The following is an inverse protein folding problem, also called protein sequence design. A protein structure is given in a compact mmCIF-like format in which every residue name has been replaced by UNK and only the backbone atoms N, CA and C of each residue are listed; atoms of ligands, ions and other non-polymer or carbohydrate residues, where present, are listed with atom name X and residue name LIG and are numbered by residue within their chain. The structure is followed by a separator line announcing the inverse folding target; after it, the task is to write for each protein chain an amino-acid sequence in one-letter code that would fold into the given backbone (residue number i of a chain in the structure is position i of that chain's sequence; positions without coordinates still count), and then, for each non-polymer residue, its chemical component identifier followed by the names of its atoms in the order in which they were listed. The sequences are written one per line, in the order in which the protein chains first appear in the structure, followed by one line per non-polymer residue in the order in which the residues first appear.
data_IF_144739363651
#
_entry.id   IF_144739363651
#
_cell.length_a   1.000
_cell.length_b   1.000
_cell.length_c   1.000
_cell.angle_alpha   90.00
_cell.angle_beta   90.00
_cell.angle_gamma   90.00
#
_symmetry.space_group_name_H-M   'P 1'
#
loop_
_entity.id
_entity.type
_entity.pdbx_description
1 polymer ?
#
# COMPACT_ATOMS: atom_id res chain seq x y z
N UNK A 1 9.37 10.70 16.59
CA UNK A 1 10.17 10.33 17.07
C UNK A 1 11.20 9.47 16.07
N UNK A 2 11.11 8.59 15.59
CA UNK A 2 11.49 7.54 14.13
C UNK A 2 11.22 8.42 13.03
N UNK A 3 9.94 8.96 12.43
CA UNK A 3 10.10 9.51 11.40
C UNK A 3 10.60 11.33 11.34
N UNK A 4 10.48 11.70 12.45
CA UNK A 4 11.13 13.23 12.45
C UNK A 4 12.56 12.87 12.14
N UNK A 5 13.56 11.55 12.79
CA UNK A 5 15.12 11.58 12.57
C UNK A 5 15.11 10.96 11.19
N UNK A 6 14.24 10.22 10.23
CA UNK A 6 14.53 10.10 8.96
C UNK A 6 14.22 11.31 8.01
N UNK A 7 13.56 11.92 8.73
CA UNK A 7 13.02 13.31 7.76
C UNK A 7 14.75 14.28 8.43
N UNK A 8 14.87 14.56 9.05
CA UNK A 8 15.99 15.37 9.71
C UNK A 8 17.49 14.66 8.66
N UNK A 9 17.53 13.65 8.84
CA UNK A 9 18.34 12.88 8.18
C UNK A 9 18.51 12.86 6.20
N UNK A 10 16.84 12.78 6.11
CA UNK A 10 16.26 12.72 4.60
C UNK A 10 16.86 14.44 3.82
N UNK A 11 16.55 15.14 5.20
CA UNK A 11 16.78 16.68 4.14
C UNK A 11 18.45 17.05 4.74
N UNK A 12 18.84 16.58 5.17
CA UNK A 12 20.74 16.39 5.53
C UNK A 12 21.37 16.44 3.92
N UNK A 13 20.73 14.59 3.78
CA UNK A 13 20.93 13.97 2.16
C UNK A 13 20.74 14.60 1.43
N UNK A 14 19.30 15.16 1.05
CA UNK A 14 18.97 15.27 -0.16
C UNK A 14 19.64 17.09 -0.16
N UNK A 15 20.24 18.13 0.84
CA UNK A 15 21.16 19.04 0.23
C UNK A 15 22.53 18.60 0.14
N UNK A 16 22.99 17.64 0.41
CA UNK A 16 24.07 16.50 0.15
C UNK A 16 24.33 16.69 -1.36
N UNK A 17 23.42 15.64 -1.61
CA UNK A 17 23.15 14.88 -3.32
C UNK A 17 23.06 16.39 -4.26
N UNK A 18 22.03 17.26 -3.25
CA UNK A 18 21.97 18.70 -4.41
C UNK A 18 23.04 19.20 -4.73
N UNK A 19 24.14 19.82 -3.82
CA UNK A 19 25.54 19.97 -3.75
C UNK A 19 26.55 19.49 -4.56
N UNK A 20 26.48 17.80 -4.43
CA UNK A 20 27.21 17.08 -5.11
C UNK A 20 26.81 17.25 -6.82
N UNK A 21 25.25 17.56 -7.25
CA UNK A 21 25.22 17.31 -8.53
C UNK A 21 25.14 18.33 -8.98
N UNK A 22 25.30 19.85 -8.64
CA UNK A 22 25.79 20.91 -8.82
C UNK A 22 27.41 21.09 -9.11
N UNK A 23 28.07 20.27 -8.62
CA UNK A 23 29.45 20.40 -8.56
C UNK A 23 30.09 19.27 -9.79
N UNK A 24 29.17 18.42 -10.27
CA UNK A 24 29.91 17.20 -10.36
C UNK A 24 28.66 16.56 -11.91
N UNK A 25 27.83 17.15 -12.22
CA UNK A 25 26.85 17.28 -13.27
C UNK A 25 25.94 16.20 -13.51
N UNK A 26 25.80 15.27 -12.00
CA UNK A 26 25.47 13.91 -11.87
C UNK A 26 24.55 13.87 -10.99
N UNK A 27 23.14 13.67 -11.63
CA UNK A 27 22.32 13.15 -11.12
C UNK A 27 21.74 11.94 -10.09
N UNK A 28 20.73 12.34 -9.10
CA UNK A 28 20.48 11.87 -8.10
C UNK A 28 19.31 11.29 -8.11
N UNK A 29 18.87 10.17 -7.49
CA UNK A 29 17.75 9.02 -6.77
C UNK A 29 18.02 9.05 -5.44
N UNK A 30 16.65 9.77 -4.57
CA UNK A 30 16.60 9.35 -3.08
C UNK A 30 15.19 9.01 -2.82
N UNK A 31 14.87 8.15 -1.77
CA UNK A 31 13.88 7.27 -1.52
C UNK A 31 14.29 7.63 -0.08
N UNK A 32 13.30 8.28 0.33
CA UNK A 32 12.73 8.65 1.85
C UNK A 32 11.53 7.74 2.15
N UNK A 33 11.88 6.43 3.03
CA UNK A 33 11.07 5.76 3.90
C UNK A 33 10.18 6.10 5.26
N UNK A 34 8.71 6.87 5.11
CA UNK A 34 8.67 7.64 6.35
C UNK A 34 7.71 6.32 7.01
N UNK A 35 7.42 5.81 7.99
CA UNK A 35 6.35 4.21 8.88
C UNK A 35 5.19 5.10 8.84
N UNK A 36 4.55 5.93 9.75
CA UNK A 36 3.90 6.80 9.94
C UNK A 36 2.78 6.90 8.61
N UNK A 37 1.70 6.81 8.56
CA UNK A 37 0.73 6.43 9.81
C UNK A 37 0.25 4.82 9.74
N UNK A 38 1.40 4.32 9.36
CA UNK A 38 0.80 2.25 9.93
C UNK A 38 1.15 2.38 11.34
N UNK A 39 0.25 1.46 11.87
CA UNK A 39 -0.09 1.50 13.19
C UNK A 39 1.27 1.05 14.01
N UNK A 40 1.27 1.28 15.64
CA UNK A 40 -0.09 1.57 16.31
C UNK A 40 -0.22 3.51 15.86
N UNK A 41 -1.41 3.69 15.89
CA UNK A 41 -2.00 5.15 15.36
C UNK A 41 -1.61 6.00 17.04
N UNK A 42 -0.20 6.87 17.23
CA UNK A 42 -0.57 6.85 18.58
C UNK A 42 0.78 8.79 17.79
N UNK A 43 -0.42 9.60 17.65
CA UNK A 43 -0.43 10.85 16.91
C UNK A 43 -0.20 11.77 18.18
N UNK A 44 0.82 12.92 18.18
CA UNK A 44 1.11 13.94 19.12
C UNK A 44 0.01 14.78 19.75
N UNK A 45 -0.18 15.23 20.92
CA UNK A 45 -1.22 15.72 21.32
C UNK A 45 -1.87 16.65 20.41
N UNK A 46 -1.22 17.61 19.42
CA UNK A 46 -1.31 18.78 18.94
C UNK A 46 -1.66 18.49 17.48
N UNK A 47 -1.69 16.72 17.26
CA UNK A 47 -1.66 16.73 15.53
C UNK A 47 -2.89 16.30 15.59
N UNK A 48 -3.43 15.41 16.87
CA UNK A 48 -4.70 14.89 17.23
C UNK A 48 -5.63 15.94 17.41
N UNK A 49 -5.87 16.84 18.17
CA UNK A 49 -6.80 17.94 18.41
C UNK A 49 -6.78 18.80 17.70
N UNK A 50 -6.36 19.35 16.54
CA UNK A 50 -6.02 19.78 15.25
C UNK A 50 -6.78 18.88 13.87
N UNK A 51 -7.30 17.79 14.06
CA UNK A 51 -8.15 17.39 13.44
C UNK A 51 -9.39 16.87 14.08
N UNK A 52 -9.85 16.43 15.34
CA UNK A 52 -10.23 15.79 16.14
C UNK A 52 -12.21 16.28 15.85
N UNK A 53 -11.51 17.94 15.69
CA UNK A 53 -13.39 17.93 15.08
C UNK A 53 -13.87 17.99 13.99
N UNK A 54 -13.08 17.27 13.32
CA UNK A 54 -13.17 17.23 11.54
C UNK A 54 -13.46 15.05 11.14
N UNK A 55 -12.99 14.53 12.20
CA UNK A 55 -13.13 13.27 11.58
C UNK A 55 -14.38 12.70 12.19
N UNK A 56 -14.97 11.75 11.20
CA UNK A 56 -16.34 10.94 11.32
C UNK A 56 -16.10 9.63 11.83
N UNK A 57 -17.20 9.40 12.28
CA UNK A 57 -16.96 7.59 12.48
C UNK A 57 -16.78 7.23 10.99
N UNK A 58 -16.60 5.62 11.01
CA UNK A 58 -16.62 5.45 9.71
C UNK A 58 -17.96 5.22 9.31
N UNK A 59 -17.82 5.52 7.94
CA UNK A 59 -19.36 5.95 7.29
C UNK A 59 -19.59 4.64 6.42
N UNK A 60 -19.43 3.52 5.64
CA UNK A 60 -19.62 2.25 5.13
C UNK A 60 -19.65 1.51 6.52
N UNK A 61 -21.24 0.56 5.84
CA UNK A 61 -21.39 0.39 7.87
C UNK A 61 -20.59 -1.26 7.30
N UNK A 62 -20.97 -2.11 8.47
CA UNK A 62 -20.44 -3.02 8.45
C UNK A 62 -21.57 -4.39 7.47
N UNK A 63 -21.55 -4.91 6.45
CA UNK A 63 -22.33 -6.06 6.05
C UNK A 63 -23.00 -7.07 6.59
N UNK A 64 -23.95 -7.02 6.97
CA UNK A 64 -24.77 -7.93 7.06
C UNK A 64 -24.52 -9.56 6.84
N UNK A 65 -23.97 -9.51 5.62
CA UNK A 65 -23.30 -11.10 5.32
C UNK A 65 -21.66 -10.52 4.79
N UNK A 66 -20.82 -10.75 5.31
CA UNK A 66 -19.61 -10.52 5.10
C UNK A 66 -19.47 -11.73 4.08
N UNK A 67 -18.45 -11.45 2.87
CA UNK A 67 -17.94 -12.13 1.83
C UNK A 67 -16.78 -13.63 2.68
N UNK A 68 -17.59 -14.71 1.81
CA UNK A 68 -16.81 -16.37 2.89
C UNK A 68 -15.33 -15.92 3.03
N UNK A 69 -14.77 -15.17 1.46
CA UNK A 69 -13.45 -15.27 1.38
C UNK A 69 -12.53 -14.50 2.50
N UNK A 70 -13.50 -13.09 2.99
CA UNK A 70 -12.59 -12.25 3.86
C UNK A 70 -13.49 -12.03 5.13
N UNK A 71 -13.98 -13.60 5.85
CA UNK A 71 -14.30 -14.14 7.26
C UNK A 71 -12.76 -13.47 8.29
N UNK A 72 -11.98 -14.46 7.48
CA UNK A 72 -10.52 -14.93 7.99
C UNK A 72 -10.29 -13.13 8.57
N UNK A 73 -10.50 -12.26 8.05
CA UNK A 73 -10.56 -10.35 8.05
C UNK A 73 -11.22 -10.24 9.83
N UNK A 74 -12.25 -10.96 9.81
CA UNK A 74 -13.22 -10.71 10.92
C UNK A 74 -12.57 -11.17 12.68
N UNK A 75 -11.76 -12.65 11.78
CA UNK A 75 -11.77 -13.48 13.12
C UNK A 75 -9.76 -12.77 13.37
N UNK A 76 -9.60 -11.82 12.92
CA UNK A 76 -8.41 -11.42 13.58
C UNK A 76 -8.36 -10.35 14.96
N UNK A 77 -10.12 -10.61 15.51
CA UNK A 77 -9.86 -9.99 16.79
C UNK A 77 -10.17 -8.29 17.14
N UNK A 78 -10.21 -7.42 15.94
CA UNK A 78 -10.11 -6.41 16.30
C UNK A 78 -11.64 -5.74 15.71
N UNK A 79 -11.67 -6.48 14.72
CA UNK A 79 -13.15 -6.26 13.82
C UNK A 79 -14.15 -6.16 14.33
N UNK A 80 -14.36 -7.03 15.64
CA UNK A 80 -16.07 -7.37 16.24
C UNK A 80 -15.88 -6.38 17.50
N UNK A 81 -15.05 -6.16 18.65
CA UNK A 81 -14.43 -5.64 19.59
C UNK A 81 -14.67 -4.17 19.64
N UNK A 82 -14.76 -3.41 18.11
CA UNK A 82 -14.14 -1.62 18.34
C UNK A 82 -15.64 -1.35 18.54
N UNK A 83 -16.01 -0.50 19.80
CA UNK A 83 -17.10 -0.01 19.73
C UNK A 83 -16.80 1.38 18.77
N UNK A 84 -17.90 2.20 18.43
CA UNK A 84 -18.00 3.63 17.48
C UNK A 84 -17.07 4.46 18.26
N UNK A 85 -16.65 4.50 19.27
CA UNK A 85 -15.99 5.78 19.92
C UNK A 85 -14.49 5.00 20.10
N UNK A 86 -14.09 4.46 20.46
CA UNK A 86 -12.89 3.97 20.06
C UNK A 86 -12.57 3.89 18.89
N UNK A 87 -13.13 3.27 17.71
CA UNK A 87 -12.92 3.80 16.66
C UNK A 87 -12.78 5.35 15.78
N UNK A 88 -13.74 5.67 16.47
CA UNK A 88 -13.62 7.46 16.14
C UNK A 88 -11.93 8.05 16.79
N UNK A 89 -11.57 7.76 17.99
CA UNK A 89 -10.34 8.18 18.38
C UNK A 89 -9.21 7.43 17.90
N UNK A 90 -9.26 6.38 17.46
CA UNK A 90 -8.20 5.73 16.41
C UNK A 90 -8.23 5.91 14.80
N UNK A 91 -9.52 6.70 14.29
CA UNK A 91 -9.32 7.63 13.29
C UNK A 91 -8.91 8.68 13.47
N UNK A 92 -9.06 9.37 14.72
CA UNK A 92 -8.62 10.75 14.52
C UNK A 92 -6.84 10.86 14.79
N UNK A 93 -6.53 9.69 15.68
CA UNK A 93 -5.24 9.54 16.03
C UNK A 93 -4.43 9.34 14.36
N UNK A 94 -4.88 8.47 13.86
CA UNK A 94 -4.62 8.18 12.23
C UNK A 94 -4.42 9.18 11.57
N UNK A 95 -5.49 10.38 11.30
CA UNK A 95 -5.32 11.69 10.72
C UNK A 95 -4.23 12.51 11.12
N UNK A 96 -4.30 12.54 12.73
CA UNK A 96 -2.72 13.49 13.55
C UNK A 96 -1.89 13.08 12.79
N UNK A 97 -1.68 11.52 12.31
CA UNK A 97 -0.08 10.67 12.21
C UNK A 97 -0.12 11.19 10.73
N UNK A 98 -1.48 11.29 9.63
CA UNK A 98 -1.29 12.10 8.65
C UNK A 98 -0.74 13.71 8.76
N UNK A 99 -1.69 14.82 9.19
CA UNK A 99 -1.21 15.56 9.18
C UNK A 99 0.22 16.07 9.56
N UNK A 100 1.04 15.29 10.77
CA UNK A 100 2.44 14.60 11.04
C UNK A 100 3.09 14.62 9.88
N UNK A 101 2.52 13.53 8.93
CA UNK A 101 3.12 13.05 7.94
C UNK A 101 3.81 14.17 6.64
N UNK A 102 2.32 14.93 6.73
CA UNK A 102 2.70 16.40 5.44
C UNK A 102 3.53 17.18 6.04
N UNK A 103 4.00 17.46 7.22
CA UNK A 103 4.93 18.41 7.88
C UNK A 103 5.91 18.00 7.55
N UNK A 104 6.15 16.88 7.76
CA UNK A 104 7.53 16.12 7.71
C UNK A 104 8.21 16.05 5.72
N UNK A 105 7.02 15.34 4.94
CA UNK A 105 7.61 15.77 3.61
C UNK A 105 7.71 17.40 3.40
N UNK A 106 6.41 18.29 3.77
CA UNK A 106 7.29 20.14 3.06
C UNK A 106 8.39 19.91 3.94
N UNK A 107 8.97 19.86 5.00
CA UNK A 107 10.60 19.83 4.97
C UNK A 107 10.91 19.11 4.19
N UNK A 108 10.68 18.14 3.42
CA UNK A 108 11.94 17.18 2.58
C UNK A 108 11.90 18.03 1.68
N UNK A 109 10.58 18.61 0.82
CA UNK A 109 10.11 19.50 -0.39
C UNK A 109 10.88 19.91 -0.30
N UNK A 110 11.12 20.71 1.00
CA UNK A 110 11.71 22.64 1.27
C UNK A 110 13.12 22.33 1.12
N UNK A 111 13.63 21.43 1.01
CA UNK A 111 15.28 20.83 1.00
C UNK A 111 15.26 20.97 -0.39
N UNK A 112 14.66 20.87 -1.04
CA UNK A 112 14.74 20.80 -2.43
C UNK A 112 13.94 21.53 -3.75
N UNK A 113 13.42 22.87 -3.12
CA UNK A 113 12.13 23.87 -3.71
C UNK A 113 12.79 24.52 -4.22
N UNK A 114 14.08 25.10 -4.55
CA UNK A 114 15.01 25.92 -5.34
C UNK A 114 15.43 25.46 -6.62
N UNK A 115 15.41 23.88 -6.80
CA UNK A 115 15.59 23.15 -8.48
C UNK A 115 14.36 23.36 -8.88
N UNK A 116 14.88 23.37 -10.03
CA UNK A 116 14.03 23.34 -11.35
C UNK A 116 14.18 22.15 -12.35
N UNK A 117 14.79 20.95 -11.76
CA UNK A 117 15.14 19.88 -12.57
C UNK A 117 15.18 19.29 -11.65
N UNK A 118 14.19 18.85 -10.53
CA UNK A 118 14.34 18.09 -9.60
C UNK A 118 12.56 17.44 -9.73
N UNK A 119 12.12 15.76 -9.80
CA UNK A 119 10.86 15.35 -9.67
C UNK A 119 10.70 14.85 -8.68
N UNK A 120 9.70 15.06 -8.08
CA UNK A 120 9.20 14.49 -6.67
C UNK A 120 7.98 13.77 -7.11
N UNK A 121 8.20 12.78 -6.08
CA UNK A 121 6.79 11.93 -5.89
C UNK A 121 6.65 11.21 -4.55
N UNK A 122 5.73 11.69 -3.88
CA UNK A 122 4.84 11.06 -3.16
C UNK A 122 3.90 9.88 -3.38
N UNK A 123 3.94 8.90 -2.64
CA UNK A 123 3.26 8.19 -2.70
C UNK A 123 3.22 6.99 -1.55
N UNK A 124 2.15 6.42 -1.36
CA UNK A 124 1.92 4.79 -0.42
C UNK A 124 1.93 3.66 -0.54
N UNK A 125 2.28 2.88 0.07
CA UNK A 125 2.12 1.28 -0.58
C UNK A 125 1.22 0.74 -0.34
N UNK A 126 0.41 0.76 0.46
CA UNK A 126 -0.97 0.55 0.35
C UNK A 126 -2.17 1.48 1.39
N UNK A 127 -3.34 2.00 1.47
CA UNK A 127 -3.96 2.27 2.03
C UNK A 127 -4.28 1.81 3.23
N UNK A 128 -5.38 2.25 4.04
CA UNK A 128 -5.76 1.72 5.90
C UNK A 128 -7.23 1.66 5.66
N UNK A 129 -8.41 0.52 5.94
CA UNK A 129 -9.56 0.59 6.12
C UNK A 129 -10.08 0.86 7.60
N UNK A 130 -9.32 1.71 8.00
CA UNK A 130 -9.71 2.58 9.04
C UNK A 130 -11.30 2.35 10.10
N UNK A 131 -11.93 1.29 9.92
CA UNK A 131 -12.53 0.86 10.57
C UNK A 131 -14.04 0.65 9.33
N UNK A 132 -13.98 1.37 8.74
CA UNK A 132 -14.93 1.24 7.03
C UNK A 132 -15.33 -0.35 6.71
N UNK A 133 -16.62 -1.03 6.54
CA UNK A 133 -16.86 -2.06 6.56
C UNK A 133 -16.86 -2.63 8.25
N UNK A 134 -16.45 -2.25 9.08
CA UNK A 134 -15.65 -2.77 9.98
C UNK A 134 -14.32 -3.14 10.00
N UNK A 135 -13.84 -3.27 8.98
CA UNK A 135 -12.24 -3.53 8.88
C UNK A 135 -11.35 -2.74 9.31
N UNK A 136 -10.08 -3.06 9.66
CA UNK A 136 -8.59 -2.54 9.68
C UNK A 136 -7.62 -2.88 9.23
N UNK A 137 -7.08 -1.93 9.11
CA UNK A 137 -5.44 -2.32 8.33
C UNK A 137 -5.42 -2.52 7.23
N UNK A 138 -5.20 -3.59 6.23
CA UNK A 138 -4.77 -3.96 5.46
C UNK A 138 -5.20 -5.02 4.43
N UNK A 139 -5.02 -5.50 3.27
CA UNK A 139 -4.87 -7.23 2.63
C UNK A 139 -6.29 -7.33 2.39
N UNK A 140 -7.27 -6.22 2.03
CA UNK A 140 -8.43 -6.79 1.13
C UNK A 140 -8.52 -5.16 0.03
N UNK A 141 -9.07 -6.08 -1.30
CA UNK A 141 -9.12 -4.72 -2.03
C UNK A 141 -10.09 -3.80 -2.94
N UNK A 142 -11.01 -4.16 -1.05
CA UNK A 142 -11.68 -2.27 -0.99
C UNK A 142 -10.44 -1.39 -1.51
N UNK A 143 -11.13 -0.53 -1.84
CA UNK A 143 -10.61 0.78 -2.67
C UNK A 143 -9.70 1.53 -0.82
N UNK A 144 -10.16 1.23 -0.05
CA UNK A 144 -9.94 2.21 1.34
C UNK A 144 -8.26 0.96 1.65
N UNK A 145 -7.96 0.11 1.51
CA UNK A 145 -7.16 -0.50 0.99
C UNK A 145 -5.92 -0.64 0.26
N UNK A 146 -6.71 -0.58 -0.82
CA UNK A 146 -5.85 -0.97 -2.34
C UNK A 146 -5.62 0.84 -2.95
N UNK A 147 -6.13 1.29 -2.88
CA UNK A 147 -6.33 2.81 -3.48
C UNK A 147 -5.12 3.59 -2.84
N UNK A 148 -4.07 3.91 -3.18
CA UNK A 148 -2.95 5.21 -2.83
C UNK A 148 -3.32 6.36 -3.41
N UNK A 149 -2.32 7.67 -2.72
CA UNK A 149 -2.05 8.66 -3.00
C UNK A 149 -1.23 8.49 -4.19
N UNK A 150 -1.00 9.45 -5.38
CA UNK A 150 0.45 9.44 -5.66
C UNK A 150 0.05 10.78 -6.20
N UNK A 151 1.29 11.80 -5.90
CA UNK A 151 1.23 12.65 -6.37
C UNK A 151 2.88 13.25 -7.07
N UNK A 152 2.90 13.71 -8.20
CA UNK A 152 3.98 14.17 -8.95
C UNK A 152 4.11 15.71 -9.25
N UNK A 153 5.25 16.43 -8.74
CA UNK A 153 5.63 17.72 -8.93
C UNK A 153 6.67 17.69 -9.84
N UNK A 154 7.77 18.62 -10.70
CA UNK A 154 8.71 19.04 -11.15
C UNK A 154 8.56 19.52 -12.62
N UNK A 155 9.68 19.54 -13.49
CA UNK A 155 9.54 19.44 -14.96
C UNK A 155 9.05 18.69 -15.94
N UNK A 156 8.43 19.19 -16.49
CA UNK A 156 7.18 18.67 -17.50
C UNK A 156 6.34 17.49 -16.80
N UNK A 157 5.92 18.19 -15.56
CA UNK A 157 4.59 17.66 -14.67
C UNK A 157 3.82 19.28 -14.50
N UNK A 158 2.60 18.43 -15.56
CA UNK A 158 1.06 19.65 -15.18
C UNK A 158 0.94 19.98 -14.31
N UNK A 159 0.91 21.54 -13.98
CA UNK A 159 0.31 22.04 -12.02
C UNK A 159 -0.95 21.92 -12.19
N UNK A 160 -1.42 21.17 -10.82
CA UNK A 160 -3.03 21.41 -11.01
C UNK A 160 -3.68 20.30 -12.09
N UNK A 161 -3.04 19.58 -12.47
CA UNK A 161 -3.69 18.12 -12.91
C UNK A 161 -4.30 17.18 -12.22
N UNK A 162 -5.19 16.71 -12.35
CA UNK A 162 -5.78 15.73 -12.21
C UNK A 162 -5.98 14.22 -13.10
N UNK A 163 -4.77 13.33 -13.05
CA UNK A 163 -5.03 12.14 -13.73
C UNK A 163 -6.17 10.73 -13.00
N UNK A 164 -7.24 10.83 -13.95
CA UNK A 164 -8.04 9.95 -13.80
C UNK A 164 -7.57 8.70 -14.36
N UNK A 165 -6.24 8.16 -14.93
CA UNK A 165 -5.91 6.75 -15.52
C UNK A 165 -6.52 5.74 -13.97
N UNK A 166 -6.31 4.74 -14.99
CA UNK A 166 -6.05 3.52 -13.59
C UNK A 166 -4.90 3.12 -13.90
N UNK A 167 -4.34 3.19 -12.79
CA UNK A 167 -3.01 3.38 -12.53
C UNK A 167 -2.59 2.29 -11.39
N UNK A 168 -1.18 1.77 -10.83
CA UNK A 168 -0.26 0.89 -9.91
C UNK A 168 0.68 1.50 -9.84
N UNK A 169 1.55 1.11 -7.92
CA UNK A 169 2.60 0.86 -7.93
C UNK A 169 3.79 0.76 -9.19
N UNK A 170 3.35 -0.72 -10.04
CA UNK A 170 3.96 -0.72 -11.07
C UNK A 170 4.51 -0.11 -12.31
N UNK A 171 3.50 0.84 -12.61
CA UNK A 171 3.74 2.22 -13.48
C UNK A 171 4.63 2.99 -12.92
N UNK A 172 4.49 3.19 -11.34
CA UNK A 172 5.52 4.05 -10.72
C UNK A 172 6.71 4.04 -10.75
N UNK A 173 7.26 2.10 -10.91
CA UNK A 173 8.29 1.89 -11.15
C UNK A 173 8.64 2.23 -12.50
N UNK A 174 8.00 1.52 -13.71
CA UNK A 174 8.52 2.27 -15.09
C UNK A 174 8.15 3.34 -15.08
N UNK A 175 7.61 4.31 -14.28
CA UNK A 175 7.83 5.99 -14.96
C UNK A 175 9.28 6.49 -14.21
N UNK A 176 9.70 6.16 -12.87
CA UNK A 176 10.89 6.10 -12.51
C UNK A 176 12.15 5.52 -13.62
N UNK A 177 12.17 4.42 -13.74
CA UNK A 177 12.95 4.34 -14.57
C UNK A 177 13.31 5.04 -16.25
N UNK A 178 11.49 5.46 -16.96
CA UNK A 178 11.88 5.81 -17.64
C UNK A 178 12.45 7.54 -17.57
N UNK A 179 11.59 7.90 -16.81
CA UNK A 179 12.01 9.74 -16.20
C UNK A 179 13.51 9.72 -15.79
N UNK A 180 14.34 8.21 -15.55
CA UNK A 180 15.81 8.48 -15.20
C UNK A 180 17.04 8.09 -16.68
N UNK A 181 16.22 7.50 -17.73
CA UNK A 181 16.42 7.27 -18.89
C UNK A 181 17.47 5.09 -18.38
N UNK A 182 16.87 4.96 -17.68
CA UNK A 182 17.34 3.52 -17.03
C UNK A 182 16.49 2.54 -18.01
N UNK A 183 17.43 1.56 -18.20
CA UNK A 183 16.32 0.01 -18.91
C UNK A 183 16.22 -0.49 -18.34
N UNK A 184 14.44 -0.83 -18.74
CA UNK A 184 13.67 -1.24 -17.96
C UNK A 184 13.93 -2.68 -17.45
N UNK A 185 13.24 -3.21 -16.43
CA UNK A 185 13.58 -4.17 -16.03
C UNK A 185 12.89 -5.38 -16.42
N UNK A 186 13.49 -6.29 -16.08
CA UNK A 186 13.11 -7.77 -17.15
C UNK A 186 11.92 -8.08 -16.06
N UNK A 187 11.20 -8.72 -17.10
CA UNK A 187 9.69 -8.87 -17.23
C UNK A 187 9.07 -7.80 -16.46
N UNK A 188 9.24 -6.59 -16.05
CA UNK A 188 8.17 -5.00 -16.13
C UNK A 188 6.91 -5.71 -16.65
N UNK A 189 6.17 -4.81 -16.16
CA UNK A 189 4.53 -4.98 -16.40
C UNK A 189 3.94 -3.52 -16.32
N UNK A 190 4.48 -3.10 -15.63
CA UNK A 190 4.19 -1.34 -15.36
C UNK A 190 4.46 -0.92 -16.90
N UNK A 191 3.82 0.53 -16.77
CA UNK A 191 4.03 1.45 -17.90
C UNK A 191 3.93 2.75 -17.40
N UNK A 192 5.14 3.27 -18.20
CA UNK A 192 5.31 4.84 -17.71
C UNK A 192 4.21 5.62 -17.69
N UNK A 193 3.99 6.63 -16.39
CA UNK A 193 3.02 7.75 -17.07
C UNK A 193 3.37 8.91 -17.71
N UNK A 194 4.67 8.96 -17.78
CA UNK A 194 5.55 10.10 -18.67
C UNK A 194 5.30 9.86 -20.20
N UNK A 195 5.33 8.47 -20.41
CA UNK A 195 5.32 8.19 -21.97
C UNK A 195 3.98 8.10 -22.58
N UNK A 196 4.18 9.05 -23.95
CA UNK A 196 3.31 9.10 -24.87
C UNK A 196 2.53 8.25 -25.53
N UNK A 197 1.16 8.25 -25.67
CA UNK A 197 0.25 7.26 -26.56
C UNK A 197 -0.80 6.46 -25.67
N UNK A 198 -1.41 5.67 -25.90
CA UNK A 198 -2.89 5.37 -25.28
C UNK A 198 -2.63 4.57 -24.29
N UNK A 199 -3.70 5.20 -23.54
CA UNK A 199 -3.55 4.19 -21.94
C UNK A 199 -4.60 3.43 -22.13
N UNK A 200 -4.30 2.09 -21.86
CA UNK A 200 -5.28 1.09 -21.05
C UNK A 200 -5.63 1.32 -19.92
N UNK A 201 -7.01 1.84 -19.42
CA UNK A 201 -7.73 1.94 -18.03
C UNK A 201 -7.91 0.50 -16.90
N UNK A 202 -6.89 -0.09 -17.00
CA UNK A 202 -6.34 -1.41 -16.35
C UNK A 202 -5.02 -1.85 -15.52
N UNK A 203 -5.33 -1.80 -14.52
CA UNK A 203 -4.64 -2.71 -13.49
C UNK A 203 -5.07 -3.76 -12.80
N UNK A 204 -3.90 -4.65 -11.99
CA UNK A 204 -4.39 -5.99 -11.31
C UNK A 204 -3.17 -5.71 -10.22
N UNK A 205 -3.92 -6.01 -8.97
CA UNK A 205 -3.55 -6.64 -7.27
C UNK A 205 -3.41 -7.99 -7.23
N UNK A 206 -2.53 -8.29 -6.41
CA UNK A 206 -2.68 -9.90 -5.79
C UNK A 206 -2.19 -9.74 -4.49
N UNK A 207 -2.62 -10.38 -3.42
CA UNK A 207 -2.00 -10.96 -2.15
C UNK A 207 -2.57 -12.55 -1.82
N UNK A 208 -1.31 -12.93 -1.19
CA UNK A 208 -1.26 -14.12 -1.13
C UNK A 208 -0.64 -14.57 0.25
N UNK A 209 -1.73 -14.12 1.15
CA UNK A 209 -1.10 -14.26 2.55
C UNK A 209 -1.98 -14.37 3.78
N UNK A 210 -2.17 -14.68 4.81
CA UNK A 210 -3.26 -15.01 6.16
C UNK A 210 -2.78 -13.73 7.30
N UNK A 211 -3.66 -13.57 7.92
CA UNK A 211 -3.52 -12.72 8.79
C UNK A 211 -1.99 -13.13 9.66
N UNK A 212 -1.43 -11.80 10.19
CA UNK A 212 0.32 -12.50 10.85
C UNK A 212 -0.86 -13.61 12.25
N UNK A 213 -0.26 -13.91 12.06
CA UNK A 213 -0.34 -15.31 13.64
C UNK A 213 -1.78 -16.07 13.67
N UNK A 214 -2.74 -15.83 12.80
CA UNK A 214 -3.50 -16.79 12.19
C UNK A 214 -3.30 -18.21 11.43
N UNK A 215 -3.56 -19.14 12.23
CA UNK A 215 -3.66 -20.68 11.32
C UNK A 215 -4.62 -21.12 10.71
N UNK A 216 -5.20 -19.91 9.86
CA UNK A 216 -6.04 -19.95 8.68
C UNK A 216 -5.04 -20.09 7.41
N UNK A 217 -5.60 -21.24 6.17
CA UNK A 217 -4.91 -21.26 5.36
C UNK A 217 -5.01 -20.06 4.71
N UNK A 218 -3.18 -19.32 3.76
CA UNK A 218 -3.40 -18.27 3.57
C UNK A 218 -4.35 -18.03 1.99
N UNK A 219 -5.27 -17.00 2.15
CA UNK A 219 -6.25 -16.92 1.41
C UNK A 219 -5.28 -16.14 -0.51
N UNK A 220 -5.56 -17.16 -1.25
CA UNK A 220 -4.67 -16.51 -2.65
C UNK A 220 -6.04 -15.76 -3.42
N UNK A 221 -5.69 -14.46 -3.48
CA UNK A 221 -6.67 -13.51 -4.14
C UNK A 221 -5.91 -12.37 -5.09
N UNK A 222 -6.65 -12.01 -5.99
CA UNK A 222 -6.49 -11.29 -7.24
C UNK A 222 -7.54 -10.04 -7.38
N UNK A 223 -6.93 -9.17 -7.56
CA UNK A 223 -8.31 -8.01 -8.20
C UNK A 223 -7.64 -7.76 -10.19
N UNK A 224 -8.83 -7.15 -10.16
CA UNK A 224 -8.30 -6.73 -12.08
C UNK A 224 -9.36 -5.74 -11.84
N UNK A 225 -8.88 -4.02 -11.71
CA UNK A 225 -9.72 -3.19 -12.16
C UNK A 225 -9.72 -2.79 -13.93
N UNK A 226 -10.61 -2.95 -14.72
CA UNK A 226 -10.90 -2.29 -16.18
C UNK A 226 -11.74 -1.39 -16.09
N UNK A 227 -11.62 -0.31 -16.11
CA UNK A 227 -12.05 0.85 -16.42
C UNK A 227 -12.87 1.81 -15.08
N UNK A 228 -13.91 1.41 -15.04
CA UNK A 228 -14.88 1.28 -13.98
C UNK A 228 -15.48 0.19 -13.43
N UNK A 229 -14.95 -1.17 -14.29
CA UNK A 229 -15.13 -2.07 -13.46
C UNK A 229 -14.21 -2.91 -12.59
N UNK A 230 -14.16 -2.97 -11.43
CA UNK A 230 -13.39 -3.88 -10.63
C UNK A 230 -14.07 -5.47 -10.19
N UNK A 231 -13.18 -6.51 -10.48
CA UNK A 231 -13.60 -7.71 -10.10
C UNK A 231 -12.27 -8.19 -8.99
N UNK A 232 -12.93 -9.14 -8.23
CA UNK A 232 -12.01 -9.71 -6.98
C UNK A 232 -12.03 -11.21 -7.28
N UNK A 233 -10.76 -11.66 -7.54
CA UNK A 233 -11.43 -12.81 -7.10
C UNK A 233 -10.58 -13.98 -5.80
N UNK A 234 -10.73 -14.88 -5.97
CA UNK A 234 -10.59 -15.72 -4.75
C UNK A 234 -10.43 -16.93 -4.78
N UNK A 235 -8.82 -17.66 -4.05
CA UNK A 235 -9.39 -19.23 -4.10
C UNK A 235 -10.15 -20.13 -3.71
N UNK A 236 -10.74 -21.03 -4.27
CA UNK A 236 -11.90 -21.98 -3.35
C UNK A 236 -13.64 -21.07 -2.97
N UNK A 237 -13.48 -19.52 -3.57
CA UNK A 237 -14.47 -19.21 -3.32
C UNK A 237 -14.91 -18.30 -4.24
N UNK A 238 -16.34 -17.53 -4.05
CA UNK A 238 -17.43 -16.97 -5.90
C UNK A 238 -16.20 -15.45 -5.56
N UNK A 239 -16.05 -15.14 -6.82
CA UNK A 239 -15.66 -13.79 -7.20
C UNK A 239 -16.73 -12.65 -6.76
N UNK A 240 -16.32 -11.86 -6.33
CA UNK A 240 -16.57 -10.16 -6.35
C UNK A 240 -16.84 -9.08 -7.60
N UNK A 241 -17.86 -8.50 -7.69
CA UNK A 241 -17.66 -7.40 -9.33
C UNK A 241 -18.20 -6.25 -8.56
N UNK A 242 -17.58 -5.65 -8.85
CA UNK A 242 -17.98 -3.97 -8.31
C UNK A 242 -17.80 -3.21 -9.38
N UNK A 243 -18.85 -1.99 -9.74
CA UNK A 243 -18.92 -0.70 -10.48
C UNK A 243 -18.83 0.52 -9.90
N UNK A 244 -17.55 0.66 -10.14
CA UNK A 244 -16.94 2.13 -9.35
C UNK A 244 -17.83 3.25 -10.00
N UNK A 245 -18.20 3.21 -10.89
CA UNK A 245 -19.06 4.45 -12.34
C UNK A 245 -20.02 4.64 -10.84
N UNK A 246 -21.16 3.75 -10.54
CA UNK A 246 -22.25 3.69 -9.87
C UNK A 246 -22.43 3.31 -8.44
N UNK A 247 -21.12 2.75 -8.21
CA UNK A 247 -21.10 2.28 -6.61
C UNK A 247 -19.25 2.62 -6.23
N UNK A 248 -19.00 4.21 -6.20
CA UNK A 248 -18.15 4.37 -5.68
C UNK A 248 -17.41 3.70 -4.57
N UNK A 249 -18.01 3.58 -3.48
CA UNK A 249 -17.62 2.85 -1.86
C UNK A 249 -18.05 1.11 -2.04
N UNK A 250 -18.27 0.73 -3.41
CA UNK A 250 -17.96 -0.87 -3.14
C UNK A 250 -19.12 -2.18 -2.38
N UNK A 251 -20.25 -0.90 -2.45
CA UNK A 251 -21.07 -1.51 -1.35
C UNK A 251 -21.98 -2.72 -1.57
N UNK A 252 -21.69 -2.84 -3.08
CA UNK A 252 -22.80 -3.66 -3.87
C UNK A 252 -22.30 -4.65 -4.70
N UNK A 253 -22.02 -5.77 -4.04
CA UNK A 253 -21.81 -6.69 -5.41
C UNK A 253 -22.67 -6.86 -6.57
N UNK A 254 -21.95 -6.78 -7.57
CA UNK A 254 -22.84 -6.66 -9.03
C UNK A 254 -22.64 -8.22 -9.70
N UNK A 255 -22.05 -9.25 -8.99
CA UNK A 255 -21.53 -10.52 -9.51
C UNK A 255 -22.57 -11.54 -10.65
N UNK A 256 -24.06 -11.12 -9.42
CA UNK A 256 -25.13 -12.17 -10.19
C UNK A 256 -25.82 -11.10 -11.27
N UNK A 257 -25.98 -9.67 -11.20
CA UNK A 257 -26.63 -8.88 -11.74
C UNK A 257 -25.72 -8.05 -13.23
N UNK A 258 -24.34 -8.64 -13.24
CA UNK A 258 -23.53 -8.12 -14.78
C UNK A 258 -22.66 -9.62 -14.96
N UNK A 259 -23.40 -10.72 -15.41
CA UNK A 259 -22.99 -11.82 -15.68
C UNK A 259 -22.26 -12.29 -16.90
N UNK A 260 -22.04 -11.57 -17.55
CA UNK A 260 -21.49 -11.30 -18.64
C UNK A 260 -20.07 -10.67 -18.52
N UNK A 261 -20.20 -9.39 -18.14
CA UNK A 261 -19.32 -8.43 -17.62
C UNK A 261 -18.56 -9.53 -16.93
N UNK A 262 -18.45 -10.23 -15.51
CA UNK A 262 -17.96 -10.86 -14.72
C UNK A 262 -17.52 -12.20 -15.38
N UNK A 263 -18.17 -12.85 -16.63
CA UNK A 263 -17.56 -14.22 -17.62
C UNK A 263 -16.68 -13.23 -18.05
N UNK A 264 -16.26 -12.42 -18.65
CA UNK A 264 -14.89 -11.23 -19.51
C UNK A 264 -14.15 -11.24 -18.47
N UNK A 265 -14.14 -10.96 -17.66
CA UNK A 265 -13.20 -10.38 -16.08
C UNK A 265 -12.52 -11.23 -16.24
N UNK A 266 -13.46 -12.75 -15.74
CA UNK A 266 -12.66 -13.79 -14.99
C UNK A 266 -11.89 -14.28 -15.94
N UNK A 267 -12.17 -14.82 -17.21
CA UNK A 267 -11.27 -15.05 -18.48
C UNK A 267 -10.18 -14.05 -18.32
N UNK A 268 -9.87 -12.85 -18.35
CA UNK A 268 -8.74 -11.91 -18.27
C UNK A 268 -7.71 -12.33 -17.10
N UNK A 269 -8.61 -11.99 -15.76
CA UNK A 269 -7.67 -12.62 -15.06
C UNK A 269 -6.87 -14.12 -14.66
N UNK A 270 -8.00 -15.12 -15.37
CA UNK A 270 -6.86 -16.92 -15.78
C UNK A 270 -6.25 -16.71 -16.55
N UNK A 271 -5.82 -15.42 -17.58
CA UNK A 271 -4.66 -15.41 -18.43
C UNK A 271 -2.90 -15.25 -17.81
N UNK A 272 -3.27 -14.81 -16.98
CA UNK A 272 -2.15 -14.54 -16.13
C UNK A 272 -1.87 -14.68 -14.56
N UNK A 273 -2.59 -15.59 -13.60
CA UNK A 273 -3.75 -15.96 -12.70
C UNK A 273 -3.45 -17.26 -12.65
N UNK A 274 -2.85 -18.28 -12.00
CA UNK A 274 -3.06 -19.69 -11.66
C UNK A 274 -2.42 -20.09 -10.42
N UNK A 275 -3.82 -19.92 -9.10
CA UNK A 275 -3.94 -20.19 -7.96
C UNK A 275 -3.44 -21.37 -7.48
N UNK A 276 -3.07 -22.88 -8.27
CA UNK A 276 -2.82 -23.92 -7.72
C UNK A 276 -1.30 -23.62 -8.21
N UNK A 277 -0.88 -23.44 -9.06
CA UNK A 277 0.82 -22.91 -9.06
C UNK A 277 1.58 -22.12 -8.18
N UNK A 278 0.33 -20.99 -7.81
CA UNK A 278 0.89 -20.15 -6.10
C UNK A 278 0.79 -21.04 -5.13
N UNK A 279 0.03 -21.72 -4.75
CA UNK A 279 -0.34 -23.01 -3.75
C UNK A 279 1.42 -23.67 -3.79
N UNK A 280 1.50 -24.30 -4.93
CA UNK A 280 2.81 -25.13 -5.15
C UNK A 280 3.86 -24.49 -4.52
N UNK A 281 4.23 -23.26 -5.41
CA UNK A 281 5.14 -22.12 -4.77
C UNK A 281 4.97 -21.77 -3.58
N UNK A 282 4.11 -21.74 -2.45
CA UNK A 282 3.51 -21.33 -0.94
C UNK A 282 4.14 -22.70 -0.26
N UNK A 283 3.96 -23.91 -1.09
CA UNK A 283 3.96 -25.03 0.06
C UNK A 283 5.76 -25.26 0.14
N UNK A 284 6.11 -24.94 -1.12
CA UNK A 284 8.05 -25.35 -1.12
C UNK A 284 8.33 -24.27 -0.57
N UNK A 285 8.05 -22.75 -0.37
CA UNK A 285 8.37 -21.98 0.26
C UNK A 285 8.47 -21.98 2.37
N UNK A 286 7.27 -22.64 2.38
CA UNK A 286 6.79 -23.01 3.61
C UNK A 286 7.60 -24.68 4.17
N UNK A 287 8.27 -25.61 3.39
CA UNK A 287 8.87 -26.86 3.62
C UNK A 287 11.08 -25.75 3.83
N UNK A 288 10.97 -25.23 2.77
CA UNK A 288 12.30 -24.86 2.85
C UNK A 288 12.66 -23.55 4.73
N UNK A 289 10.86 -23.12 5.28
CA UNK A 289 11.37 -22.28 5.72
C UNK A 289 11.22 -23.29 7.54
N UNK A 290 10.62 -24.24 7.41
CA UNK A 290 10.32 -25.65 8.55
C UNK A 290 12.02 -26.02 8.35
N UNK A 291 12.73 -26.06 7.07
CA UNK A 291 14.23 -26.82 7.31
C UNK A 291 15.12 -25.73 7.72
N UNK A 292 14.84 -24.32 7.42
CA UNK A 292 15.99 -23.57 8.21
C UNK A 292 15.32 -23.26 9.64
N UNK A 293 14.25 -23.16 10.12
CA UNK A 293 13.73 -23.13 11.75
C UNK A 293 14.51 -24.52 11.89
N UNK A 294 14.20 -26.04 11.76
CA UNK A 294 14.81 -27.04 12.36
C UNK A 294 16.62 -26.71 12.38
N UNK A 295 17.05 -26.41 11.15
CA UNK A 295 18.30 -26.29 11.22
C UNK A 295 19.24 -25.20 12.33
N UNK A 296 18.33 -24.07 12.47
CA UNK A 296 18.94 -23.25 13.08
C UNK A 296 18.58 -23.43 14.88
N UNK A 297 17.31 -24.30 15.26
CA UNK A 297 17.13 -25.25 16.52
C UNK A 297 18.71 -26.11 16.63
N UNK A 298 18.98 -27.04 15.81
CA UNK A 298 20.45 -27.79 16.12
C UNK A 298 21.22 -27.16 15.99
N UNK A 299 21.51 -26.08 15.18
CA UNK A 299 23.40 -25.46 14.95
C UNK A 299 23.10 -24.09 15.96
N UNK A 300 22.25 -23.71 16.42
CA UNK A 300 22.04 -22.90 16.92
C UNK A 300 22.85 -21.97 16.41
N UNK A 301 23.44 -20.89 15.23
CA UNK A 301 24.28 -20.11 14.70
C UNK A 301 24.10 -18.70 15.10
N UNK A 302 25.34 -18.29 15.32
CA UNK A 302 25.18 -16.74 15.97
C UNK A 302 24.86 -15.92 15.08
N UNK A 303 23.94 -15.48 15.71
CA UNK A 303 23.04 -14.46 15.32
C UNK A 303 24.33 -12.88 14.75
N UNK A 304 25.23 -13.10 13.62
CA UNK A 304 25.73 -12.08 13.32
C UNK A 304 24.82 -11.28 12.21
N UNK A 305 23.99 -11.41 11.84
CA UNK A 305 22.87 -10.54 11.22
C UNK A 305 21.44 -10.34 11.23
N UNK A 306 20.83 -10.35 12.50
CA UNK A 306 19.88 -9.77 13.18
C UNK A 306 20.51 -8.21 13.21
N UNK A 307 19.49 -7.44 13.20
CA UNK A 307 19.64 -5.88 13.42
C UNK A 307 19.31 -6.23 14.96
N UNK A 308 20.92 -6.76 16.03
CA UNK A 308 21.27 -6.08 17.19
C UNK A 308 21.65 -4.31 17.56
N UNK A 309 20.37 -3.25 17.70
CA UNK A 309 21.20 -2.10 18.21
C UNK A 309 22.18 -2.62 19.49
N UNK A 310 23.13 -1.94 19.36
CA UNK A 310 24.43 -2.04 20.55
C UNK A 310 23.83 -1.19 21.76
N UNK A 311 22.55 -0.80 21.53
CA UNK A 311 22.03 -0.65 22.96
C UNK A 311 21.13 -1.82 23.33
N UNK A 312 20.89 -2.57 23.89
CA UNK A 312 19.48 -3.10 24.40
C UNK A 312 18.54 -2.53 24.90
N UNK A 313 18.62 -1.53 25.62
CA UNK A 313 17.40 -0.53 26.17
C UNK A 313 16.73 0.06 25.29
N UNK A 314 16.88 0.47 23.95
CA UNK A 314 16.73 0.77 22.81
C UNK A 314 15.67 -0.43 21.54
N UNK A 315 16.33 -1.78 22.11
CA UNK A 315 15.11 -2.54 21.27
C UNK A 315 13.78 -3.32 21.72
N UNK A 316 12.95 -1.98 22.72
CA UNK A 316 11.65 -2.00 23.34
C UNK A 316 10.79 -1.99 22.31
N UNK A 317 10.07 -2.96 21.52
CA UNK A 317 9.02 -2.65 20.54
C UNK A 317 8.36 -3.67 21.77
N UNK A 318 7.67 -2.88 22.54
CA UNK A 318 6.43 -3.64 23.14
C UNK A 318 5.26 -3.04 23.11
#
# INVERSE_FOLDING_TARGET
AYDSAVTETGVETLRQLAEARDENGRPFFALVSLFCPHPPYIALPQDYDAVASQVTPPEIPRPNHRHPALRQWAVSGLVDVIDAEAATRARTAYYGLVRMIDRLTGDLVCAVSDRDDTIIIYVSDHGEALGERGLWWKGTFYDESAKVPMIMAGPGIEKGAIDDRVTSLLDLSATILDLTGADPLPNQTGRSLAAPGPWENRTTSSYYGGLMNIKTPALRQRMLRRDHLKICVYDGHAPQLFDLANDPYETQDRSEQMPQELSALIKEVSQSWDPQEIARIQAAKTERTEFIREWVQVTNPEERFRWKDPNPDQNGYL
#
